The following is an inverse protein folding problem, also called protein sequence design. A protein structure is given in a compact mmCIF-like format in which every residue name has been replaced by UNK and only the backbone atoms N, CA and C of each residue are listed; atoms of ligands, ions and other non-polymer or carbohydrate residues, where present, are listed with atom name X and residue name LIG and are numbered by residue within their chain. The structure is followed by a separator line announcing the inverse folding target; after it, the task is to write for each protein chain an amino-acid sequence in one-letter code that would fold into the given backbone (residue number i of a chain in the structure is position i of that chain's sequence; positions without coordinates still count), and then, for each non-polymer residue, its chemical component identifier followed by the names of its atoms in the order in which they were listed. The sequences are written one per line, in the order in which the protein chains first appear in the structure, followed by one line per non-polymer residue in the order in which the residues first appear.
data_IF_354388356019
#
_entry.id   IF_354388356019
#
_cell.length_a   1.000
_cell.length_b   1.000
_cell.length_c   1.000
_cell.angle_alpha   90.00
_cell.angle_beta   90.00
_cell.angle_gamma   90.00
#
_symmetry.space_group_name_H-M   'P 1'
#
loop_
_entity.id
_entity.type
_entity.pdbx_description
1 polymer ?
#
# COMPACT_ATOMS: atom_id res chain seq x y z
N UNK A 1 13.56 -6.44 -3.84
CA UNK A 1 12.83 -7.47 -4.60
C UNK A 1 13.74 -8.60 -4.23
N UNK A 2 12.81 -9.10 -3.54
CA UNK A 2 13.35 -10.72 -3.21
C UNK A 2 12.49 -12.17 -3.47
N UNK A 3 13.25 -12.79 -4.28
CA UNK A 3 12.42 -14.32 -4.99
C UNK A 3 12.41 -14.94 -3.87
N UNK A 4 10.82 -15.69 -3.61
CA UNK A 4 10.73 -17.38 -2.75
C UNK A 4 10.45 -18.40 -3.81
N UNK A 5 10.91 -19.32 -3.73
CA UNK A 5 10.39 -20.82 -4.04
C UNK A 5 9.27 -21.14 -3.11
N UNK A 6 7.95 -21.49 -3.79
CA UNK A 6 6.71 -21.96 -2.64
C UNK A 6 6.05 -22.96 -3.83
N UNK A 7 6.45 -24.09 -2.89
CA UNK A 7 5.74 -25.26 -4.60
C UNK A 7 6.32 -25.59 -5.47
N UNK A 8 7.74 -25.18 -5.87
CA UNK A 8 8.40 -25.28 -6.62
C UNK A 8 8.45 -24.24 -7.70
N UNK A 9 7.41 -23.46 -7.25
CA UNK A 9 7.50 -22.47 -8.26
C UNK A 9 8.33 -21.11 -7.83
N UNK A 10 8.86 -20.07 -8.33
CA UNK A 10 9.60 -19.02 -7.81
C UNK A 10 8.89 -18.14 -8.40
N UNK A 11 8.27 -17.01 -6.92
CA UNK A 11 7.49 -15.83 -7.16
C UNK A 11 8.12 -14.78 -6.25
N UNK A 12 7.55 -13.47 -7.07
CA UNK A 12 8.59 -12.43 -5.89
C UNK A 12 7.80 -12.40 -4.78
N UNK A 13 8.55 -11.91 -3.57
CA UNK A 13 7.70 -11.49 -2.21
C UNK A 13 7.27 -10.18 -2.54
N UNK A 14 6.41 -9.65 -2.22
CA UNK A 14 5.33 -8.38 -1.87
C UNK A 14 6.52 -7.54 -1.64
N UNK A 15 6.70 -6.60 -1.66
CA UNK A 15 7.13 -5.27 -1.19
C UNK A 15 6.74 -4.71 0.39
N UNK A 16 5.49 -4.59 0.26
CA UNK A 16 4.55 -4.41 1.39
C UNK A 16 4.23 -6.07 1.87
N UNK A 17 3.54 -6.13 2.57
CA UNK A 17 3.20 -7.42 3.60
C UNK A 17 2.03 -8.23 3.10
N UNK A 18 1.55 -7.12 1.92
CA UNK A 18 0.18 -7.99 1.40
C UNK A 18 -0.16 -7.38 -0.13
N UNK A 19 -0.56 -8.59 -0.88
CA UNK A 19 -1.39 -8.08 -1.97
C UNK A 19 -2.40 -7.49 -2.20
N UNK A 20 -2.94 -5.74 -1.97
CA UNK A 20 -4.13 -5.82 -1.78
C UNK A 20 -4.81 -5.12 -3.56
N UNK A 21 -6.24 -5.27 -3.11
CA UNK A 21 -7.19 -5.51 -4.22
C UNK A 21 -7.53 -3.90 -3.81
N UNK A 22 -7.60 -3.05 -5.08
CA UNK A 22 -8.20 -1.90 -5.26
C UNK A 22 -9.40 -1.47 -4.09
N UNK A 23 -9.92 -2.24 -4.45
CA UNK A 23 -11.48 -2.15 -3.15
C UNK A 23 -10.57 -2.01 -2.01
N UNK A 24 -9.99 -2.74 -1.66
CA UNK A 24 -9.23 -3.28 0.06
C UNK A 24 -8.25 -1.25 0.34
N UNK A 25 -7.53 -1.13 -0.90
CA UNK A 25 -6.82 0.15 -0.52
C UNK A 25 -8.29 1.61 -0.61
N UNK A 26 -8.98 1.50 -1.22
CA UNK A 26 -10.21 2.10 -1.13
C UNK A 26 -10.71 2.34 0.12
N UNK A 27 -11.17 1.24 0.60
CA UNK A 27 -11.81 0.76 1.92
C UNK A 27 -10.92 1.44 3.15
N UNK A 28 -9.54 1.39 3.07
CA UNK A 28 -8.62 1.94 4.01
C UNK A 28 -8.62 3.32 4.09
N UNK A 29 -8.91 3.95 3.13
CA UNK A 29 -8.38 5.05 2.25
C UNK A 29 -10.01 5.71 3.40
N UNK A 30 -10.93 5.32 3.09
CA UNK A 30 -12.33 6.05 3.70
C UNK A 30 -12.37 5.91 5.18
N UNK A 31 -11.43 4.74 5.17
CA UNK A 31 -11.34 4.39 7.14
C UNK A 31 -9.97 5.56 7.67
N UNK A 32 -9.28 6.35 6.77
CA UNK A 32 -8.71 7.36 6.94
C UNK A 32 -7.45 7.04 7.22
N UNK A 33 -7.24 5.79 6.89
CA UNK A 33 -5.65 4.89 6.99
C UNK A 33 -4.91 5.01 5.38
N UNK A 34 -3.50 5.35 5.50
CA UNK A 34 -2.38 5.58 4.37
C UNK A 34 -1.95 4.35 3.92
N UNK A 35 -2.62 3.20 2.91
CA UNK A 35 -2.19 2.17 2.00
C UNK A 35 -1.36 1.95 1.67
N UNK A 36 0.20 0.95 1.55
CA UNK A 36 1.23 1.07 0.77
C UNK A 36 0.94 0.15 0.11
N UNK A 37 0.59 0.32 -1.17
CA UNK A 37 -0.06 -0.73 -2.28
C UNK A 37 1.27 -1.02 -3.27
N UNK A 38 1.42 -2.24 -3.08
CA UNK A 38 2.68 -3.15 -3.94
C UNK A 38 2.33 -3.41 -5.36
N UNK A 39 3.28 -2.90 -6.09
CA UNK A 39 2.84 -3.51 -7.40
C UNK A 39 3.37 -5.00 -7.59
N UNK A 40 2.57 -5.65 -7.89
CA UNK A 40 2.89 -7.36 -8.51
C UNK A 40 4.18 -7.47 -9.40
N UNK A 41 5.16 -8.46 -8.71
CA UNK A 41 6.52 -8.43 -9.63
C UNK A 41 7.82 -7.25 -9.62
N UNK A 42 7.37 -5.97 -8.64
CA UNK A 42 7.85 -5.09 -9.09
C UNK A 42 8.38 -4.74 -7.45
N UNK A 43 9.88 -4.43 -7.64
CA UNK A 43 10.41 -3.41 -6.66
C UNK A 43 9.74 -2.12 -6.13
N UNK A 44 8.26 -1.69 -6.62
CA UNK A 44 8.10 -0.62 -6.17
C UNK A 44 6.67 -0.65 -5.76
N UNK A 45 6.42 0.24 -4.57
CA UNK A 45 5.52 0.24 -3.96
C UNK A 45 4.80 2.07 -3.98
N UNK A 46 3.21 2.17 -4.03
CA UNK A 46 2.96 3.51 -4.21
C UNK A 46 2.07 3.85 -2.78
N UNK A 47 1.72 4.65 -2.59
CA UNK A 47 1.87 5.53 -1.15
C UNK A 47 0.33 6.15 -1.34
N UNK A 48 -0.77 5.35 -0.87
CA UNK A 48 -1.82 6.15 -0.73
C UNK A 48 -2.42 7.64 -0.54
N UNK A 49 -3.17 8.26 -0.98
CA UNK A 49 -3.45 9.46 0.06
C UNK A 49 -3.01 9.68 0.91
N UNK A 50 -2.44 11.05 1.09
CA UNK A 50 -1.68 11.03 2.83
C UNK A 50 -2.70 11.98 3.76
N UNK A 51 -3.38 11.91 4.76
CA UNK A 51 -4.39 11.90 5.72
C UNK A 51 -4.14 11.38 7.09
N UNK A 52 -4.41 12.13 7.74
CA UNK A 52 -4.98 11.82 9.22
C UNK A 52 -6.14 10.83 9.59
N UNK A 53 -6.44 10.20 10.57
CA UNK A 53 -7.37 9.06 11.25
C UNK A 53 -8.40 9.97 11.40
N UNK A 54 -8.55 11.27 11.90
CA UNK A 54 -9.07 12.39 12.39
C UNK A 54 -10.56 12.12 11.26
N UNK A 55 -11.81 12.23 12.19
CA UNK A 55 -13.23 12.34 11.78
C UNK A 55 -13.62 13.84 11.49
N UNK A 56 -13.79 14.04 10.60
CA UNK A 56 -14.02 13.54 9.29
C UNK A 56 -12.29 13.72 8.82
N UNK A 57 -11.99 12.71 8.15
CA UNK A 57 -10.74 12.42 7.34
C UNK A 57 -10.29 13.74 6.64
N UNK A 58 -9.15 13.95 7.10
CA UNK A 58 -8.41 15.44 6.84
C UNK A 58 -6.97 15.37 6.80
N UNK A 59 -6.39 16.29 5.63
CA UNK A 59 -4.75 16.34 5.40
C UNK A 59 -3.99 16.28 6.40
N UNK A 60 -2.86 15.52 6.29
CA UNK A 60 -1.81 15.92 7.59
C UNK A 60 -1.12 17.31 7.24
N UNK A 61 -0.94 18.05 8.23
CA UNK A 61 0.07 19.33 8.09
C UNK A 61 1.20 19.05 7.88
N UNK A 62 1.56 19.73 6.56
CA UNK A 62 3.29 20.21 6.49
C UNK A 62 3.15 19.33 4.97
N UNK A 63 4.47 19.82 4.55
CA UNK A 63 4.77 19.41 2.87
C UNK A 63 5.14 17.75 2.98
N UNK A 64 4.24 17.43 2.69
CA UNK A 64 4.37 15.61 2.53
C UNK A 64 3.98 15.12 1.32
N UNK A 65 4.06 15.94 0.63
CA UNK A 65 3.16 15.95 -0.79
C UNK A 65 4.45 16.18 -1.86
N UNK A 66 5.32 15.99 -2.97
CA UNK A 66 5.62 16.62 -3.87
C UNK A 66 4.58 16.16 -5.23
#
# INVERSE_FOLDING_TARGET
MHLTRRDGEVAAKPCAEVVMREEDAIALLEAGFIPMISYRDQDVVRVGRMQSVADPVTRLSGRLAR
#
